data_IF_490815093578
#
_entry.id   IF_490815093578
#
_cell.length_a   1.000
_cell.length_b   1.000
_cell.length_c   1.000
_cell.angle_alpha   90.00
_cell.angle_beta   90.00
_cell.angle_gamma   90.00
#
_symmetry.space_group_name_H-M   'P 1'
#
loop_
_entity.id
_entity.type
_entity.pdbx_description
1 polymer ?
2 non-polymer ?
3 non-polymer ?
4 water ?
#
# COMPACT_ATOMS: atom_id res chain seq x y z
N UNK A 10 3.45 -7.05 -27.57
CA UNK A 10 4.50 -7.40 -26.57
C UNK A 10 4.47 -6.39 -25.41
N UNK A 11 5.05 -6.76 -24.26
CA UNK A 11 5.07 -5.86 -23.10
C UNK A 11 5.86 -4.58 -23.39
N UNK A 12 5.44 -3.47 -22.81
CA UNK A 12 6.15 -2.21 -23.01
C UNK A 12 5.76 -1.16 -21.99
N UNK A 13 6.70 -0.27 -21.68
CA UNK A 13 6.42 0.81 -20.75
C UNK A 13 5.86 1.89 -21.67
N UNK A 14 4.54 2.05 -21.63
CA UNK A 14 3.84 3.02 -22.46
C UNK A 14 4.48 4.41 -22.51
N UNK A 15 4.69 4.90 -23.72
CA UNK A 15 5.29 6.21 -23.93
C UNK A 15 4.37 7.35 -23.51
N UNK A 16 4.82 8.13 -22.54
CA UNK A 16 4.04 9.27 -22.04
C UNK A 16 4.91 10.51 -22.06
N UNK A 17 5.97 10.46 -22.85
CA UNK A 17 6.92 11.57 -22.95
C UNK A 17 6.26 12.88 -23.39
N UNK A 18 5.25 12.79 -24.24
CA UNK A 18 4.57 13.98 -24.75
C UNK A 18 3.37 14.46 -23.93
N UNK A 19 3.16 13.87 -22.76
CA UNK A 19 2.06 14.29 -21.90
C UNK A 19 2.58 15.30 -20.89
N UNK A 20 1.77 16.31 -20.54
CA UNK A 20 2.24 17.31 -19.57
C UNK A 20 2.47 16.73 -18.17
N UNK A 21 3.25 17.45 -17.37
CA UNK A 21 3.53 17.01 -16.00
C UNK A 21 2.44 17.57 -15.09
N UNK A 22 1.61 16.68 -14.54
CA UNK A 22 0.52 17.11 -13.65
C UNK A 22 0.46 16.44 -12.28
N UNK A 23 -0.27 17.09 -11.37
CA UNK A 23 -0.46 16.62 -10.00
C UNK A 23 -1.25 15.32 -9.97
N UNK A 24 -0.63 14.27 -9.43
CA UNK A 24 -1.27 12.96 -9.33
C UNK A 24 -1.38 12.50 -7.87
N UNK A 25 -2.43 11.75 -7.56
CA UNK A 25 -2.62 11.23 -6.22
C UNK A 25 -3.35 9.89 -6.30
N UNK A 26 -3.08 9.02 -5.34
CA UNK A 26 -3.73 7.71 -5.30
C UNK A 26 -3.80 7.22 -3.86
N UNK A 27 -4.93 6.60 -3.52
CA UNK A 27 -5.15 6.07 -2.18
C UNK A 27 -5.66 4.64 -2.29
N UNK A 28 -5.04 3.74 -1.54
CA UNK A 28 -5.43 2.34 -1.54
C UNK A 28 -5.50 1.84 -0.12
N UNK A 29 -6.03 0.63 0.06
CA UNK A 29 -6.13 0.05 1.39
C UNK A 29 -5.98 -1.46 1.30
N UNK A 30 -5.69 -2.08 2.43
CA UNK A 30 -5.54 -3.52 2.51
C UNK A 30 -5.92 -3.93 3.92
N UNK A 31 -6.27 -5.20 4.09
CA UNK A 31 -6.66 -5.72 5.40
C UNK A 31 -5.98 -7.04 5.71
N UNK A 32 -5.76 -7.28 6.99
CA UNK A 32 -5.19 -8.54 7.45
C UNK A 32 -6.21 -9.03 8.48
N UNK A 33 -6.81 -10.19 8.22
CA UNK A 33 -7.81 -10.76 9.13
C UNK A 33 -7.10 -11.51 10.25
N UNK A 34 -7.41 -11.15 11.49
CA UNK A 34 -6.76 -11.75 12.66
C UNK A 34 -7.52 -12.87 13.38
N UNK A 35 -6.76 -13.81 13.94
CA UNK A 35 -7.34 -14.89 14.73
C UNK A 35 -7.25 -14.33 16.15
N UNK A 36 -7.87 -14.99 17.12
CA UNK A 36 -7.79 -14.47 18.49
C UNK A 36 -6.34 -14.49 18.95
N UNK A 37 -5.60 -15.52 18.53
CA UNK A 37 -4.19 -15.63 18.90
C UNK A 37 -3.39 -14.43 18.42
N UNK A 38 -3.57 -14.07 17.15
CA UNK A 38 -2.87 -12.94 16.56
C UNK A 38 -3.29 -11.61 17.20
N UNK A 39 -4.59 -11.47 17.47
CA UNK A 39 -5.10 -10.25 18.09
C UNK A 39 -4.46 -10.04 19.45
N UNK A 40 -4.40 -11.10 20.25
CA UNK A 40 -3.79 -11.02 21.57
C UNK A 40 -2.36 -10.52 21.43
N UNK A 41 -1.60 -11.16 20.55
CA UNK A 41 -0.21 -10.79 20.32
C UNK A 41 -0.08 -9.31 19.96
N UNK A 42 -0.89 -8.85 19.02
CA UNK A 42 -0.85 -7.45 18.60
C UNK A 42 -1.17 -6.50 19.74
N UNK A 43 -1.98 -6.96 20.69
CA UNK A 43 -2.34 -6.12 21.83
C UNK A 43 -1.20 -6.07 22.83
N UNK A 44 -0.37 -7.11 22.84
CA UNK A 44 0.78 -7.16 23.73
C UNK A 44 1.92 -6.37 23.10
N UNK A 45 1.78 -6.08 21.81
CA UNK A 45 2.80 -5.33 21.11
C UNK A 45 3.63 -6.23 20.21
N UNK A 49 9.69 -9.55 18.98
CA UNK A 49 10.26 -9.28 17.66
C UNK A 49 10.00 -7.83 17.26
N UNK A 50 9.15 -7.15 18.02
CA UNK A 50 8.82 -5.77 17.71
C UNK A 50 7.34 -5.56 17.45
N UNK A 51 6.92 -4.30 17.39
CA UNK A 51 5.52 -3.95 17.15
C UNK A 51 5.19 -4.11 15.66
N UNK A 52 4.36 -5.11 15.32
CA UNK A 52 4.00 -5.35 13.92
C UNK A 52 3.45 -4.12 13.18
N UNK A 53 2.61 -3.35 13.84
CA UNK A 53 2.01 -2.18 13.22
C UNK A 53 3.02 -1.08 12.88
N UNK A 54 4.00 -0.89 13.75
CA UNK A 54 5.02 0.13 13.54
C UNK A 54 5.97 -0.25 12.41
N UNK A 55 6.45 -1.48 12.43
CA UNK A 55 7.37 -1.95 11.40
C UNK A 55 6.69 -1.97 10.03
N UNK A 56 5.43 -2.41 10.00
CA UNK A 56 4.68 -2.50 8.75
C UNK A 56 4.44 -1.14 8.12
N UNK A 57 4.18 -0.14 8.96
CA UNK A 57 3.91 1.21 8.50
C UNK A 57 5.13 1.74 7.74
N UNK A 58 6.32 1.50 8.29
CA UNK A 58 7.54 1.95 7.63
C UNK A 58 7.81 1.15 6.36
N UNK A 59 7.54 -0.15 6.40
CA UNK A 59 7.77 -0.99 5.23
C UNK A 59 6.91 -0.50 4.07
N UNK A 60 5.73 0.00 4.39
CA UNK A 60 4.84 0.51 3.36
C UNK A 60 5.41 1.72 2.64
N UNK A 61 5.97 2.65 3.41
CA UNK A 61 6.57 3.86 2.84
C UNK A 61 7.74 3.47 1.95
N UNK A 62 8.59 2.58 2.46
CA UNK A 62 9.74 2.11 1.70
C UNK A 62 9.28 1.42 0.42
N UNK A 63 8.22 0.62 0.53
CA UNK A 63 7.69 -0.11 -0.62
C UNK A 63 7.18 0.81 -1.73
N UNK A 64 6.55 1.91 -1.33
CA UNK A 64 6.03 2.87 -2.30
C UNK A 64 7.18 3.36 -3.19
N UNK A 65 8.33 3.62 -2.57
CA UNK A 65 9.49 4.10 -3.31
C UNK A 65 10.12 3.04 -4.21
N UNK A 66 9.91 1.77 -3.86
CA UNK A 66 10.49 0.67 -4.63
C UNK A 66 9.53 0.10 -5.67
N UNK A 67 8.35 0.68 -5.80
CA UNK A 67 7.34 0.18 -6.73
C UNK A 67 7.77 -0.11 -8.17
N UNK A 68 8.44 0.85 -8.81
CA UNK A 68 8.86 0.67 -10.20
C UNK A 68 9.85 -0.48 -10.37
N UNK A 69 10.54 -0.82 -9.29
CA UNK A 69 11.52 -1.91 -9.34
C UNK A 69 10.81 -3.27 -9.24
N UNK A 70 9.60 -3.27 -8.69
CA UNK A 70 8.82 -4.50 -8.50
C UNK A 70 7.79 -4.79 -9.59
N UNK A 71 7.20 -3.73 -10.14
CA UNK A 71 6.19 -3.86 -11.18
C UNK A 71 6.90 -3.58 -12.51
N UNK A 72 7.13 -4.63 -13.31
CA UNK A 72 7.81 -4.57 -14.61
C UNK A 72 7.59 -3.38 -15.53
N UNK A 73 6.34 -3.10 -15.89
CA UNK A 73 6.06 -2.00 -16.81
C UNK A 73 5.75 -0.66 -16.16
N UNK A 74 5.95 -0.57 -14.85
CA UNK A 74 5.68 0.65 -14.11
C UNK A 74 6.70 1.75 -14.40
N UNK A 75 6.21 2.98 -14.58
CA UNK A 75 7.08 4.12 -14.86
C UNK A 75 7.80 4.62 -13.61
N UNK A 76 9.13 4.75 -13.67
CA UNK A 76 9.87 5.23 -12.49
C UNK A 76 9.63 6.73 -12.36
N UNK A 77 9.36 7.20 -11.15
CA UNK A 77 9.13 8.62 -10.96
C UNK A 77 9.41 9.09 -9.54
N UNK A 78 9.73 10.38 -9.38
CA UNK A 78 10.01 10.90 -8.04
C UNK A 78 8.70 11.15 -7.31
N UNK A 79 8.59 10.63 -6.09
CA UNK A 79 7.39 10.81 -5.29
C UNK A 79 7.57 12.06 -4.44
N UNK A 80 6.49 12.83 -4.29
CA UNK A 80 6.55 14.04 -3.49
C UNK A 80 5.82 13.88 -2.16
N UNK A 81 5.14 12.74 -2.00
CA UNK A 81 4.43 12.51 -0.76
C UNK A 81 4.01 11.07 -0.58
N UNK A 82 4.19 10.56 0.63
CA UNK A 82 3.80 9.19 0.96
C UNK A 82 3.31 9.14 2.39
N UNK A 83 2.06 8.71 2.55
CA UNK A 83 1.45 8.58 3.85
C UNK A 83 0.93 7.15 4.00
N UNK A 84 1.26 6.52 5.11
CA UNK A 84 0.81 5.16 5.38
C UNK A 84 0.31 5.05 6.81
N UNK A 85 -0.82 4.37 6.97
CA UNK A 85 -1.41 4.19 8.28
C UNK A 85 -1.74 2.72 8.46
N UNK A 86 -1.33 2.16 9.59
CA UNK A 86 -1.59 0.76 9.90
C UNK A 86 -2.26 0.74 11.26
N UNK A 87 -3.56 0.45 11.26
CA UNK A 87 -4.35 0.47 12.49
C UNK A 87 -5.00 -0.85 12.88
N UNK A 88 -5.10 -1.07 14.18
CA UNK A 88 -5.72 -2.27 14.71
C UNK A 88 -7.19 -1.98 14.96
N UNK A 89 -8.07 -2.79 14.38
CA UNK A 89 -9.50 -2.63 14.58
C UNK A 89 -9.91 -3.84 15.41
N UNK A 90 -9.80 -3.70 16.73
CA UNK A 90 -10.10 -4.78 17.66
C UNK A 90 -11.42 -5.50 17.48
N UNK A 91 -12.53 -4.76 17.53
CA UNK A 91 -13.84 -5.38 17.39
C UNK A 91 -13.97 -6.17 16.09
N UNK A 92 -13.44 -5.63 14.99
CA UNK A 92 -13.51 -6.29 13.69
C UNK A 92 -12.45 -7.37 13.54
N UNK A 93 -11.56 -7.46 14.52
CA UNK A 93 -10.48 -8.43 14.50
C UNK A 93 -9.67 -8.37 13.22
N UNK A 94 -9.18 -7.19 12.89
CA UNK A 94 -8.36 -7.07 11.70
C UNK A 94 -7.56 -5.79 11.67
N UNK A 95 -6.51 -5.80 10.86
CA UNK A 95 -5.63 -4.65 10.72
C UNK A 95 -5.96 -3.97 9.40
N UNK A 96 -6.16 -2.66 9.47
CA UNK A 96 -6.48 -1.90 8.28
C UNK A 96 -5.29 -1.05 7.88
N UNK A 97 -4.87 -1.18 6.63
CA UNK A 97 -3.75 -0.41 6.12
C UNK A 97 -4.27 0.51 5.03
N UNK A 98 -3.86 1.77 5.08
CA UNK A 98 -4.27 2.75 4.08
C UNK A 98 -3.04 3.52 3.65
N UNK A 99 -2.91 3.78 2.36
CA UNK A 99 -1.76 4.53 1.86
C UNK A 99 -2.14 5.53 0.79
N UNK A 100 -1.58 6.74 0.89
CA UNK A 100 -1.82 7.79 -0.09
C UNK A 100 -0.47 8.27 -0.61
N UNK A 101 -0.31 8.24 -1.93
CA UNK A 101 0.93 8.66 -2.58
C UNK A 101 0.64 9.80 -3.55
N UNK A 102 1.58 10.73 -3.65
CA UNK A 102 1.42 11.88 -4.53
C UNK A 102 2.67 12.15 -5.35
N UNK A 103 2.50 12.86 -6.46
CA UNK A 103 3.60 13.22 -7.34
C UNK A 103 3.12 14.15 -8.44
N UNK A 104 4.06 14.57 -9.28
CA UNK A 104 3.77 15.42 -10.44
C UNK A 104 4.42 14.65 -11.59
N UNK A 105 3.60 14.06 -12.45
CA UNK A 105 4.14 13.26 -13.55
C UNK A 105 3.17 13.06 -14.71
N UNK A 106 3.58 12.25 -15.68
CA UNK A 106 2.77 11.96 -16.86
C UNK A 106 1.93 10.70 -16.67
N UNK A 107 2.13 10.02 -15.55
CA UNK A 107 1.38 8.81 -15.24
C UNK A 107 0.93 8.84 -13.78
N UNK A 108 -0.01 7.96 -13.42
CA UNK A 108 -0.52 7.93 -12.06
C UNK A 108 0.29 7.15 -11.04
N UNK A 109 -0.11 7.22 -9.78
CA UNK A 109 0.60 6.51 -8.73
C UNK A 109 -0.26 5.48 -8.02
N UNK A 110 -1.19 4.89 -8.77
CA UNK A 110 -2.05 3.86 -8.21
C UNK A 110 -1.20 2.68 -7.77
N UNK A 111 -0.20 2.33 -8.57
CA UNK A 111 0.65 1.20 -8.22
C UNK A 111 1.45 1.44 -6.95
N UNK A 112 1.89 2.67 -6.75
CA UNK A 112 2.64 3.01 -5.55
C UNK A 112 1.76 2.86 -4.31
N UNK A 113 0.51 3.30 -4.41
CA UNK A 113 -0.41 3.19 -3.28
C UNK A 113 -0.75 1.72 -3.00
N UNK A 114 -1.05 0.98 -4.06
CA UNK A 114 -1.38 -0.44 -3.93
C UNK A 114 -0.21 -1.24 -3.36
N UNK A 115 1.00 -0.97 -3.85
CA UNK A 115 2.18 -1.70 -3.39
C UNK A 115 2.53 -1.37 -1.94
N UNK A 116 2.36 -0.11 -1.54
CA UNK A 116 2.64 0.28 -0.17
C UNK A 116 1.72 -0.52 0.76
N UNK A 117 0.45 -0.63 0.40
CA UNK A 117 -0.49 -1.38 1.23
C UNK A 117 -0.18 -2.87 1.26
N UNK A 118 0.14 -3.43 0.11
CA UNK A 118 0.45 -4.86 0.02
C UNK A 118 1.66 -5.25 0.84
N UNK A 119 2.72 -4.46 0.76
CA UNK A 119 3.94 -4.76 1.50
C UNK A 119 3.75 -4.52 3.00
N UNK A 120 2.97 -3.52 3.38
CA UNK A 120 2.73 -3.28 4.79
C UNK A 120 1.96 -4.50 5.33
N UNK A 121 1.02 -5.00 4.54
CA UNK A 121 0.23 -6.16 4.94
C UNK A 121 1.14 -7.38 5.07
N UNK A 122 2.04 -7.56 4.11
CA UNK A 122 2.98 -8.68 4.15
C UNK A 122 3.86 -8.59 5.39
N UNK A 123 4.17 -7.37 5.81
CA UNK A 123 5.01 -7.18 6.99
C UNK A 123 4.25 -7.53 8.27
N UNK A 124 2.98 -7.16 8.32
CA UNK A 124 2.17 -7.50 9.48
C UNK A 124 2.15 -9.03 9.56
N UNK A 125 1.96 -9.68 8.42
CA UNK A 125 1.93 -11.14 8.38
C UNK A 125 3.27 -11.69 8.87
N UNK A 126 4.37 -11.12 8.40
CA UNK A 126 5.69 -11.59 8.82
C UNK A 126 5.87 -11.55 10.33
N UNK A 127 5.37 -10.48 10.94
CA UNK A 127 5.50 -10.26 12.39
C UNK A 127 4.56 -11.11 13.24
N UNK A 128 3.55 -11.73 12.62
CA UNK A 128 2.59 -12.53 13.38
C UNK A 128 2.44 -13.98 12.94
N UNK A 129 3.14 -14.38 11.88
CA UNK A 129 3.03 -15.74 11.36
C UNK A 129 3.61 -16.82 12.28
N UNK A 130 4.50 -16.43 13.19
CA UNK A 130 5.11 -17.39 14.10
C UNK A 130 4.04 -18.22 14.80
N UNK A 131 3.04 -17.54 15.35
CA UNK A 131 1.96 -18.20 16.05
C UNK A 131 0.74 -18.44 15.17
N UNK A 132 0.58 -17.65 14.11
CA UNK A 132 -0.56 -17.79 13.22
C UNK A 132 -0.18 -17.78 11.74
N UNK A 133 0.23 -18.94 11.23
CA UNK A 133 0.63 -19.05 9.83
C UNK A 133 -0.52 -18.92 8.84
N UNK A 134 -1.75 -19.12 9.32
CA UNK A 134 -2.91 -19.04 8.45
C UNK A 134 -3.52 -17.67 8.23
N UNK A 135 -2.93 -16.62 8.81
CA UNK A 135 -3.45 -15.27 8.64
C UNK A 135 -3.58 -14.92 7.17
N UNK A 136 -4.68 -14.27 6.81
CA UNK A 136 -4.95 -13.90 5.43
C UNK A 136 -4.94 -12.40 5.17
N UNK A 137 -4.34 -12.01 4.05
CA UNK A 137 -4.36 -10.61 3.64
C UNK A 137 -5.60 -10.68 2.76
N UNK A 138 -6.73 -10.29 3.35
CA UNK A 138 -8.04 -10.36 2.71
C UNK A 138 -8.24 -9.54 1.45
N UNK A 139 -7.90 -8.26 1.49
CA UNK A 139 -8.08 -7.43 0.31
C UNK A 139 -7.01 -6.37 0.15
N UNK A 140 -6.83 -5.95 -1.09
CA UNK A 140 -5.91 -4.88 -1.46
C UNK A 140 -6.67 -4.25 -2.60
N UNK A 141 -7.06 -3.00 -2.43
CA UNK A 141 -7.86 -2.33 -3.45
C UNK A 141 -7.67 -0.82 -3.46
N UNK A 142 -7.91 -0.22 -4.62
CA UNK A 142 -7.78 1.22 -4.79
C UNK A 142 -9.05 1.89 -4.28
N UNK A 143 -8.88 2.99 -3.56
CA UNK A 143 -10.01 3.73 -3.01
C UNK A 143 -10.25 5.02 -3.76
N UNK A 144 -9.18 5.64 -4.24
CA UNK A 144 -9.30 6.91 -4.94
C UNK A 144 -8.04 7.27 -5.71
N UNK A 145 -8.21 8.12 -6.72
CA UNK A 145 -7.10 8.60 -7.51
C UNK A 145 -7.58 9.85 -8.23
N UNK A 146 -6.63 10.74 -8.54
CA UNK A 146 -6.94 11.98 -9.23
C UNK A 146 -5.79 12.30 -10.18
N UNK A 147 -6.08 13.09 -11.21
CA UNK A 147 -5.07 13.43 -12.19
C UNK A 147 -5.20 12.51 -13.38
N UNK A 148 -4.72 12.94 -14.54
CA UNK A 148 -4.81 12.13 -15.74
C UNK A 148 -6.07 12.40 -16.54
N UNK A 149 -6.12 11.86 -17.75
CA UNK A 149 -7.28 12.04 -18.64
C UNK A 149 -8.59 11.64 -17.95
N UNK A 150 -8.64 10.39 -17.49
CA UNK A 150 -9.83 9.86 -16.83
C UNK A 150 -10.34 10.73 -15.68
N UNK A 151 -9.47 11.57 -15.13
CA UNK A 151 -9.87 12.44 -14.04
C UNK A 151 -9.99 11.75 -12.69
N UNK A 152 -10.79 12.33 -11.80
CA UNK A 152 -10.98 11.77 -10.47
C UNK A 152 -11.81 10.49 -10.49
N UNK A 153 -11.41 9.53 -9.66
CA UNK A 153 -12.08 8.24 -9.55
C UNK A 153 -12.21 7.85 -8.09
N UNK A 154 -13.37 7.31 -7.71
CA UNK A 154 -13.58 6.89 -6.33
C UNK A 154 -14.27 5.54 -6.29
N UNK A 155 -13.92 4.73 -5.30
CA UNK A 155 -14.50 3.42 -5.20
C UNK A 155 -15.99 3.52 -4.93
X LIG B 1 11.52 -14.31 8.52
X LIG B 1 10.65 -15.40 8.17
X LIG B 1 10.99 -13.04 8.05
X LIG B 1 12.85 -14.50 7.98
X LIG B 1 11.62 -14.22 9.95
X LIG C 1 -4.44 7.33 -14.29
X LIG C 1 -4.78 7.62 -13.19
X LIG C 1 -5.20 6.55 -14.87
X LIG C 1 -3.19 7.92 -14.82
X LIG D 1 -2.66 9.46 -18.31
X LIG D 1 -2.33 10.35 -17.58
X LIG D 1 -1.78 8.65 -18.57
X LIG D 1 -4.05 9.42 -18.79
#
# INVERSE_FOLDING_TARGET
MDLTHFQDGRPRMVDVTEKPETFRTATAEAFVELTEEALSALEKGGVGKGDPLVVAQLAGILAAKKTADLIPLCHPLPLTGVEVRVELLKAEKRVRIEATVKTKAETGVEMEAMTACAVAALTVYDMLKAASKGLVISQVRLLHKAGGKSGEWRREQ
PO4 P O1 O2 O3 O4
ACT C O OXT CH3
ACT C O OXT CH3
#
